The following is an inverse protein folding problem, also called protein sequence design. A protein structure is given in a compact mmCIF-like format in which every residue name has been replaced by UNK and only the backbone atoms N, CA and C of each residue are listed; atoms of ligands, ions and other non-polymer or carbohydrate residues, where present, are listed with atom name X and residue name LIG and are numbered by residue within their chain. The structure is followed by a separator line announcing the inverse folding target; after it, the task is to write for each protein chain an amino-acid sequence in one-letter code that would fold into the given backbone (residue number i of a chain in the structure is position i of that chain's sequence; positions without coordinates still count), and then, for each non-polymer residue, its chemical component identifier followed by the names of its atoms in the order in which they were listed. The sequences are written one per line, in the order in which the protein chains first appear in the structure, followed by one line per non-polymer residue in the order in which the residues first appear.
data_IF_302518483360
#
_entry.id   IF_302518483360
#
_cell.length_a   1.000
_cell.length_b   1.000
_cell.length_c   1.000
_cell.angle_alpha   90.00
_cell.angle_beta   90.00
_cell.angle_gamma   90.00
#
_symmetry.space_group_name_H-M   'P 1'
#
loop_
_entity.id
_entity.type
_entity.pdbx_description
1 polymer ?
#
# COMPACT_ATOMS: atom_id res chain seq x y z
N UNK A 1 52.39 68.98 -31.84
CA UNK A 1 51.70 69.62 -30.28
C UNK A 1 50.20 69.71 -30.15
N UNK A 2 49.78 68.62 -29.57
CA UNK A 2 49.80 68.38 -28.03
C UNK A 2 48.91 67.04 -27.59
N UNK A 3 49.26 65.90 -27.96
CA UNK A 3 49.39 64.92 -26.37
C UNK A 3 47.56 64.27 -26.49
N UNK A 4 48.00 62.87 -26.14
CA UNK A 4 47.22 61.87 -25.89
C UNK A 4 46.80 61.72 -24.24
N UNK A 5 45.52 61.44 -24.41
CA UNK A 5 44.81 60.76 -22.72
C UNK A 5 44.11 59.87 -23.01
N UNK A 6 44.38 58.40 -23.26
CA UNK A 6 43.10 57.50 -22.94
C UNK A 6 42.78 57.54 -21.47
N UNK A 7 41.42 56.94 -21.37
CA UNK A 7 41.27 57.20 -20.10
C UNK A 7 41.05 55.60 -19.69
N UNK A 8 41.64 55.25 -18.82
CA UNK A 8 41.71 54.03 -18.11
C UNK A 8 40.31 54.40 -17.14
N UNK A 9 39.38 52.74 -17.43
CA UNK A 9 37.94 52.80 -16.63
C UNK A 9 38.43 51.99 -15.84
N UNK A 10 38.94 52.78 -13.86
CA UNK A 10 39.58 51.86 -13.14
C UNK A 10 37.81 51.21 -12.35
N UNK A 11 37.47 49.99 -12.55
CA UNK A 11 36.56 49.09 -11.89
C UNK A 11 36.99 49.41 -10.67
N UNK A 12 36.41 49.57 -9.59
CA UNK A 12 36.34 50.00 -8.09
C UNK A 12 35.65 48.19 -7.54
N UNK A 13 36.34 47.17 -7.84
CA UNK A 13 35.43 46.01 -6.98
C UNK A 13 35.66 46.51 -5.59
N UNK A 14 34.29 46.93 -4.66
CA UNK A 14 33.89 46.74 -3.40
C UNK A 14 33.85 45.08 -2.93
N UNK A 15 34.86 45.04 -2.23
CA UNK A 15 35.02 43.88 -1.86
C UNK A 15 34.15 43.65 -0.41
N UNK A 16 32.59 43.58 0.24
CA UNK A 16 32.14 43.75 0.92
C UNK A 16 31.93 42.22 1.83
N UNK A 17 33.06 42.30 2.65
CA UNK A 17 33.35 41.47 4.16
C UNK A 17 31.91 41.02 4.58
N UNK A 18 31.35 39.98 4.20
CA UNK A 18 30.06 39.66 4.78
C UNK A 18 30.54 39.00 5.81
N UNK A 19 30.18 38.94 6.86
CA UNK A 19 30.42 38.01 8.30
C UNK A 19 30.18 37.51 8.54
N UNK A 20 30.01 35.63 7.69
CA UNK A 20 29.22 34.74 7.78
C UNK A 20 29.22 34.43 9.13
N UNK A 21 27.64 34.86 9.63
CA UNK A 21 28.04 33.96 11.28
C UNK A 21 27.50 32.37 10.77
N UNK A 22 28.32 31.68 11.79
CA UNK A 22 27.93 30.09 11.19
C UNK A 22 26.91 30.09 12.28
N UNK A 23 25.53 29.66 12.03
CA UNK A 23 24.57 29.56 13.04
C UNK A 23 24.83 28.62 13.88
N UNK A 24 25.02 28.27 14.78
CA UNK A 24 25.79 27.59 15.77
C UNK A 24 24.70 26.62 16.00
N UNK A 25 24.66 25.12 15.42
CA UNK A 25 23.75 24.21 15.89
C UNK A 25 22.57 24.23 17.20
N UNK A 26 21.84 24.46 17.15
CA UNK A 26 20.92 24.36 18.96
C UNK A 26 21.59 23.02 19.62
N UNK A 27 22.05 23.44 20.83
CA UNK A 27 22.30 22.49 21.70
C UNK A 27 21.84 21.37 21.36
N UNK A 28 21.79 20.02 21.63
CA UNK A 28 21.03 19.56 21.48
C UNK A 28 19.91 18.98 22.60
N UNK A 29 18.82 19.20 22.63
CA UNK A 29 17.71 19.10 23.84
C UNK A 29 17.76 17.30 24.39
N UNK A 30 17.70 17.67 25.67
CA UNK A 30 17.60 16.45 26.65
C UNK A 30 16.65 15.49 26.07
N UNK A 31 16.32 15.11 24.92
CA UNK A 31 15.81 13.92 24.47
C UNK A 31 16.74 12.53 24.86
N UNK A 32 16.00 11.78 25.44
CA UNK A 32 16.53 10.38 26.23
C UNK A 32 17.62 10.12 24.55
N UNK A 33 18.36 9.64 24.83
CA UNK A 33 19.44 8.90 23.56
C UNK A 33 19.09 7.27 23.54
N UNK A 34 18.34 7.11 22.55
CA UNK A 34 17.36 6.16 22.77
C UNK A 34 19.27 5.31 22.25
N UNK A 35 19.34 4.05 22.87
CA UNK A 35 20.68 3.51 22.63
C UNK A 35 20.62 3.01 20.69
N UNK A 36 22.04 2.88 20.04
CA UNK A 36 21.93 2.37 18.98
C UNK A 36 22.32 0.91 19.54
N UNK A 37 20.82 -0.05 18.67
CA UNK A 37 20.49 -1.33 18.56
C UNK A 37 21.34 -1.86 17.31
N UNK A 38 21.83 -2.77 17.68
CA UNK A 38 22.30 -3.93 16.63
C UNK A 38 21.15 -4.65 15.83
N UNK A 39 21.11 -4.48 14.50
CA UNK A 39 19.85 -5.24 13.87
C UNK A 39 19.87 -6.71 13.84
N UNK A 40 19.17 -7.30 14.22
CA UNK A 40 18.95 -8.68 14.04
C UNK A 40 18.32 -9.21 12.68
N UNK A 41 18.46 -10.43 12.35
CA UNK A 41 17.67 -11.13 10.85
C UNK A 41 16.74 -11.23 11.61
N UNK A 42 15.77 -10.96 10.66
CA UNK A 42 14.20 -11.91 10.77
C UNK A 42 14.23 -13.57 11.35
N UNK A 43 13.71 -13.89 12.03
CA UNK A 43 12.80 -15.52 12.11
C UNK A 43 11.72 -15.31 11.07
N UNK A 44 12.15 -15.80 10.15
CA UNK A 44 11.15 -15.98 9.10
C UNK A 44 10.53 -17.62 8.69
N UNK A 45 9.40 -17.94 8.73
CA UNK A 45 9.43 -19.50 7.93
C UNK A 45 10.26 -19.66 6.56
N UNK A 46 10.62 -20.88 6.77
CA UNK A 46 12.20 -21.05 5.63
C UNK A 46 11.51 -20.69 4.29
N UNK A 47 10.52 -20.81 3.72
CA UNK A 47 9.61 -20.26 2.34
C UNK A 47 9.90 -18.91 2.06
N UNK A 48 9.50 -17.76 3.09
CA UNK A 48 9.49 -16.26 2.87
C UNK A 48 11.22 -15.80 3.25
N UNK A 49 10.83 -15.10 2.39
CA UNK A 49 12.42 -13.82 2.01
C UNK A 49 11.80 -12.58 1.91
N UNK A 50 12.33 -11.70 3.22
CA UNK A 50 12.55 -10.00 3.23
C UNK A 50 13.67 -9.44 2.00
N UNK A 51 12.86 -8.25 1.68
CA UNK A 51 13.80 -7.50 0.73
C UNK A 51 13.41 -6.07 1.17
N UNK A 52 14.40 -5.25 1.54
CA UNK A 52 14.35 -4.04 1.94
C UNK A 52 13.85 -3.02 1.41
N UNK A 53 13.94 -1.51 1.08
CA UNK A 53 14.01 -0.15 0.67
C UNK A 53 12.93 0.20 -0.18
N UNK A 54 11.81 -0.09 0.82
CA UNK A 54 10.26 0.10 0.39
C UNK A 54 9.44 0.73 1.23
N UNK A 55 9.60 1.85 1.42
CA UNK A 55 9.48 3.02 2.64
C UNK A 55 7.67 3.11 2.49
N UNK A 56 7.08 2.81 3.82
CA UNK A 56 5.93 2.28 4.25
C UNK A 56 5.07 1.83 2.52
N UNK A 57 5.54 0.78 2.10
CA UNK A 57 4.54 -0.34 1.01
C UNK A 57 3.53 -0.59 1.96
N UNK A 58 1.99 -0.45 1.10
CA UNK A 58 1.12 -0.74 2.46
C UNK A 58 0.02 -1.65 1.43
N UNK A 59 0.00 -1.16 0.36
CA UNK A 59 -0.57 -2.46 -0.60
C UNK A 59 0.56 -2.67 -1.84
N UNK A 60 0.35 -3.95 -2.38
CA UNK A 60 1.36 -4.04 -3.76
C UNK A 60 0.49 -4.90 -4.53
N UNK A 61 0.49 -4.62 -5.94
CA UNK A 61 -0.01 -5.63 -6.93
C UNK A 61 0.72 -5.88 -8.14
N UNK A 62 0.47 -7.37 -8.48
CA UNK A 62 1.19 -7.91 -9.81
C UNK A 62 0.86 -7.07 -11.25
N UNK A 63 1.80 -6.74 -11.92
CA UNK A 63 1.59 -6.26 -13.11
C UNK A 63 1.99 -7.47 -14.19
N UNK A 64 1.10 -8.59 -14.23
CA UNK A 64 1.48 -9.41 -15.53
C UNK A 64 2.00 -9.27 -16.37
N UNK A 65 1.52 -8.37 -17.01
CA UNK A 65 1.82 -7.82 -18.30
C UNK A 65 3.59 -7.39 -19.18
N UNK A 66 3.96 -6.93 -17.31
CA UNK A 66 4.88 -6.18 -17.17
C UNK A 66 6.18 -7.16 -16.47
N UNK A 67 5.60 -8.05 -15.97
CA UNK A 67 5.85 -9.06 -14.60
C UNK A 67 7.37 -8.37 -13.50
N UNK A 68 6.37 -7.20 -13.14
CA UNK A 68 6.66 -6.13 -11.70
C UNK A 68 5.81 -5.85 -11.04
N UNK A 69 6.19 -6.25 -9.82
CA UNK A 69 5.22 -5.94 -8.47
C UNK A 69 4.97 -4.29 -8.49
N UNK A 70 3.53 -3.75 -8.31
CA UNK A 70 3.59 -1.92 -8.42
C UNK A 70 3.39 -1.78 -6.44
N UNK A 71 4.06 -1.27 -5.86
CA UNK A 71 4.06 -1.29 -4.87
C UNK A 71 3.94 0.20 -4.20
N UNK A 72 2.65 0.00 -3.64
CA UNK A 72 1.66 1.73 -2.67
C UNK A 72 2.33 1.87 -1.86
N UNK A 73 3.41 2.86 -1.75
CA UNK A 73 4.38 4.12 -0.53
C UNK A 73 3.30 4.83 0.15
N UNK A 74 2.90 4.44 1.14
CA UNK A 74 2.32 5.79 2.19
C UNK A 74 3.15 6.96 2.06
N UNK A 75 4.16 6.85 1.80
CA UNK A 75 5.70 8.25 2.09
C UNK A 75 5.33 8.48 3.79
N UNK A 76 5.71 10.08 3.95
CA UNK A 76 5.72 10.49 5.29
C UNK A 76 4.27 10.83 5.75
N UNK A 77 3.99 10.68 7.08
CA UNK A 77 2.86 11.03 7.40
C UNK A 77 1.91 12.75 7.28
N UNK A 78 1.44 12.57 6.75
CA UNK A 78 0.64 13.87 6.28
C UNK A 78 0.64 15.44 7.21
N UNK A 79 1.10 15.35 8.32
CA UNK A 79 1.17 16.26 9.64
C UNK A 79 2.19 16.73 9.50
N UNK A 80 3.52 15.99 8.57
CA UNK A 80 5.08 16.18 8.25
C UNK A 80 5.39 16.73 7.21
N UNK A 81 5.05 16.27 6.12
CA UNK A 81 4.99 16.20 4.81
C UNK A 81 3.74 15.57 3.99
N UNK A 82 2.75 17.04 4.17
CA UNK A 82 1.48 16.62 2.48
C UNK A 82 1.99 16.09 1.41
N UNK A 83 1.09 15.04 0.75
CA UNK A 83 1.12 14.80 -0.61
C UNK A 83 2.94 14.08 -0.95
N UNK A 84 3.18 13.23 0.68
CA UNK A 84 3.97 12.61 -0.13
C UNK A 84 4.03 11.36 -0.80
N UNK A 85 3.17 10.49 -0.72
CA UNK A 85 3.15 9.41 -1.21
C UNK A 85 3.80 9.03 -2.65
N UNK A 86 3.51 7.64 -2.83
CA UNK A 86 4.40 7.17 -4.33
C UNK A 86 4.33 5.80 -4.62
N UNK A 87 4.65 5.58 -5.75
CA UNK A 87 4.19 4.06 -6.27
C UNK A 87 5.61 3.72 -6.93
N UNK A 88 6.06 2.59 -6.00
CA UNK A 88 8.03 1.79 -6.61
C UNK A 88 7.52 0.42 -7.36
N UNK A 89 7.97 0.37 -8.23
CA UNK A 89 8.69 -1.23 -9.02
C UNK A 89 9.03 -1.46 -8.42
N UNK A 90 8.99 -3.09 -7.90
CA UNK A 90 9.43 -4.11 -7.55
C UNK A 90 9.83 -5.34 -8.76
N UNK A 91 11.16 -5.96 -8.72
CA UNK A 91 11.51 -6.72 -9.41
C UNK A 91 10.84 -8.34 -9.04
N UNK A 92 10.22 -8.93 -9.90
CA UNK A 92 10.13 -10.33 -9.20
C UNK A 92 11.23 -11.22 -8.61
N UNK A 93 12.53 -11.00 -8.49
CA UNK A 93 13.40 -11.47 -7.16
C UNK A 93 13.19 -10.56 -5.76
N UNK A 94 12.70 -9.79 -5.86
CA UNK A 94 12.29 -8.77 -4.51
C UNK A 94 12.99 -7.95 -4.65
N UNK A 95 14.34 -7.61 -5.30
CA UNK A 95 15.02 -6.77 -6.08
C UNK A 95 13.80 -5.24 -6.15
N UNK A 96 14.74 -3.50 -5.79
CA UNK A 96 14.05 -2.62 -6.17
C UNK A 96 14.26 -2.74 -8.13
N UNK A 97 13.15 -2.19 -8.62
CA UNK A 97 13.45 -1.96 -10.14
C UNK A 97 13.28 -0.59 -10.33
N UNK A 98 12.14 0.26 -9.67
CA UNK A 98 12.38 1.80 -10.02
C UNK A 98 11.54 2.65 -8.71
N UNK A 99 12.18 2.89 -8.00
CA UNK A 99 11.50 3.80 -6.41
C UNK A 99 10.88 4.70 -7.31
N UNK A 100 9.82 5.18 -7.10
CA UNK A 100 9.01 6.24 -6.98
C UNK A 100 8.57 6.52 -8.34
N UNK A 101 8.33 5.36 -9.01
CA UNK A 101 8.02 5.30 -10.57
C UNK A 101 6.97 6.49 -10.41
N UNK A 102 5.89 6.32 -10.35
CA UNK A 102 5.19 7.54 -9.71
C UNK A 102 5.44 8.28 -8.61
N UNK A 103 5.55 9.54 -8.51
CA UNK A 103 5.88 10.39 -7.45
C UNK A 103 7.16 10.90 -7.63
N UNK A 104 8.17 10.47 -7.99
CA UNK A 104 9.98 11.11 -8.32
C UNK A 104 9.31 12.80 -8.87
N UNK A 105 8.10 13.04 -9.30
CA UNK A 105 7.84 14.56 -9.76
C UNK A 105 6.69 14.92 -9.41
N UNK A 106 5.98 16.02 -9.00
CA UNK A 106 4.84 16.12 -8.00
C UNK A 106 4.10 17.11 -9.20
N UNK A 107 4.69 17.22 -10.44
CA UNK A 107 3.91 18.10 -11.59
C UNK A 107 2.35 17.63 -11.94
N UNK A 108 1.27 18.08 -11.09
CA UNK A 108 0.21 17.59 -11.66
C UNK A 108 -0.53 16.15 -10.81
N UNK A 109 0.40 15.39 -9.79
CA UNK A 109 0.62 14.46 -8.90
C UNK A 109 -0.12 15.05 -6.91
N UNK A 110 -1.70 14.91 -7.10
CA UNK A 110 -1.91 14.37 -5.90
C UNK A 110 -1.84 12.76 -6.02
N UNK A 111 -0.86 12.45 -4.91
CA UNK A 111 -0.82 11.28 -4.28
C UNK A 111 -0.40 11.50 -2.33
N UNK A 112 -1.95 11.34 -1.77
CA UNK A 112 -1.46 12.11 -0.23
C UNK A 112 -0.85 10.72 0.86
N UNK A 113 -1.62 9.85 1.16
CA UNK A 113 -1.40 8.62 1.70
C UNK A 113 -2.25 7.54 1.34
N UNK A 114 -1.23 7.02 0.47
CA UNK A 114 -2.32 5.84 -0.10
C UNK A 114 -1.93 4.82 0.39
N UNK A 115 -3.10 3.67 0.38
CA UNK A 115 -3.17 2.34 1.29
C UNK A 115 -2.92 1.25 0.51
N UNK A 116 -4.89 1.14 -0.08
CA UNK A 116 -4.93 -0.02 -1.47
C UNK A 116 -4.78 0.38 -2.27
N UNK A 117 -4.47 -0.91 -3.18
CA UNK A 117 -4.50 -0.66 -4.62
C UNK A 117 -4.69 -2.08 -5.30
N UNK A 118 -5.47 -1.80 -6.73
CA UNK A 118 -5.63 -2.39 -7.75
C UNK A 118 -5.04 -2.50 -9.15
N UNK A 119 -4.99 -3.13 -9.87
CA UNK A 119 -4.54 -3.25 -11.34
C UNK A 119 -5.67 -3.72 -11.96
N UNK A 120 -6.81 -2.89 -12.64
CA UNK A 120 -7.63 -3.11 -13.45
C UNK A 120 -7.96 -2.51 -15.05
N UNK A 121 -8.03 -2.78 -16.05
CA UNK A 121 -8.43 -1.92 -17.29
C UNK A 121 -7.51 -1.02 -17.37
N UNK A 122 -5.80 -1.81 -17.14
CA UNK A 122 -4.75 -0.94 -17.56
C UNK A 122 -4.31 0.27 -16.84
N UNK A 123 -4.96 0.10 -15.99
CA UNK A 123 -4.82 1.33 -14.32
C UNK A 123 -4.78 1.15 -13.11
N UNK A 124 -3.62 1.19 -12.35
CA UNK A 124 -3.29 1.37 -11.09
C UNK A 124 -4.68 2.05 -10.33
N UNK A 125 -5.75 1.97 -9.75
CA UNK A 125 -6.50 2.28 -8.85
C UNK A 125 -5.98 2.39 -7.34
N UNK A 126 -5.79 3.43 -6.87
CA UNK A 126 -5.30 3.63 -5.37
C UNK A 126 -6.26 3.90 -4.61
N UNK A 127 -6.19 3.72 -3.13
CA UNK A 127 -7.12 4.65 -2.04
C UNK A 127 -6.14 5.46 -1.34
N UNK A 128 -6.64 6.50 -1.52
CA UNK A 128 -5.79 7.51 -0.94
C UNK A 128 -6.64 8.67 -0.19
N UNK A 129 -6.83 8.51 1.17
CA UNK A 129 -7.58 8.90 2.34
C UNK A 129 -8.72 8.62 1.81
N UNK A 130 -9.47 9.91 1.00
CA UNK A 130 -11.47 10.38 0.94
C UNK A 130 -11.23 9.76 -0.51
N UNK A 131 -10.40 9.79 -1.41
CA UNK A 131 -10.48 9.85 -2.31
C UNK A 131 -10.27 8.75 -3.41
N UNK A 132 -10.91 8.10 -4.32
CA UNK A 132 -9.77 6.88 -4.93
C UNK A 132 -9.04 7.40 -6.15
N UNK A 133 -7.78 7.32 -6.41
CA UNK A 133 -7.20 7.48 -7.48
C UNK A 133 -6.77 7.10 -8.76
N UNK A 134 -6.43 7.27 -9.99
CA UNK A 134 -6.08 5.89 -10.62
C UNK A 134 -5.11 6.61 -11.78
N UNK A 135 -4.26 5.96 -12.24
CA UNK A 135 -2.94 6.14 -13.06
C UNK A 135 -2.96 5.02 -13.79
N UNK A 136 -2.53 5.76 -15.26
CA UNK A 136 -1.99 4.81 -16.12
C UNK A 136 -0.55 3.90 -16.34
N UNK A 137 -1.48 2.66 -16.79
CA UNK A 137 -0.01 1.57 -16.01
C UNK A 137 1.89 1.96 -16.75
N UNK A 138 1.14 2.45 -17.85
CA UNK A 138 2.05 2.45 -19.38
C UNK A 138 2.98 3.52 -18.90
N UNK A 139 2.62 4.76 -18.06
CA UNK A 139 3.29 5.73 -18.02
C UNK A 139 3.40 6.71 -17.11
N UNK A 140 3.14 5.97 -16.28
CA UNK A 140 2.28 6.46 -14.94
C UNK A 140 1.18 7.77 -14.28
N UNK A 141 1.01 8.55 -15.44
CA UNK A 141 0.20 9.43 -15.82
C UNK A 141 -1.17 9.38 -14.84
N UNK A 142 -1.44 10.38 -14.36
CA UNK A 142 -3.03 10.21 -13.72
C UNK A 142 -3.59 10.57 -14.67
N UNK A 143 -5.07 9.78 -14.65
CA UNK A 143 -6.01 10.09 -15.21
C UNK A 143 -7.09 10.65 -14.93
N UNK A 144 -7.55 10.10 -13.38
CA UNK A 144 -8.43 10.68 -12.86
C UNK A 144 -8.45 10.63 -10.93
N UNK A 145 -9.47 10.84 -10.78
CA UNK A 145 -10.07 10.98 -9.02
C UNK A 145 -11.30 10.72 -9.18
N UNK A 146 -11.93 10.06 -7.81
CA UNK A 146 -13.61 10.25 -7.25
C UNK A 146 -13.23 10.82 -5.58
N UNK A 147 -13.01 11.68 -5.51
CA UNK A 147 -13.59 12.29 -3.86
C UNK A 147 -14.63 11.82 -3.64
N UNK A 148 -14.91 10.90 -2.47
CA UNK A 148 -15.71 10.56 -1.88
C UNK A 148 -16.40 11.29 -0.46
N UNK A 149 -17.54 11.96 -0.36
CA UNK A 149 -18.01 12.63 0.73
C UNK A 149 -18.41 12.01 1.72
N UNK A 150 -17.70 12.14 3.39
CA UNK A 150 -18.06 11.79 4.25
C UNK A 150 -17.22 10.34 4.76
N UNK A 151 -16.21 10.02 3.65
CA UNK A 151 -15.22 9.11 3.84
C UNK A 151 -13.95 9.89 5.17
N UNK A 152 -13.73 8.88 6.04
CA UNK A 152 -12.71 9.63 6.97
C UNK A 152 -11.05 9.38 6.36
N UNK A 153 -11.13 7.63 5.90
CA UNK A 153 -10.01 7.09 5.69
C UNK A 153 -10.59 6.28 4.76
N UNK A 154 -10.35 5.22 3.42
CA UNK A 154 -10.68 4.36 2.96
C UNK A 154 -8.84 3.60 3.27
N UNK A 155 -8.97 2.42 3.24
CA UNK A 155 -7.94 1.53 3.50
C UNK A 155 -7.70 0.85 2.45
N UNK A 156 -8.84 0.11 2.10
CA UNK A 156 -8.53 -1.11 0.33
C UNK A 156 -9.50 -0.75 -0.24
N UNK A 157 -9.14 -1.21 -1.17
CA UNK A 157 -10.02 -1.63 -2.82
C UNK A 157 -9.88 -2.09 -3.66
N UNK A 158 -10.78 -3.36 -4.35
CA UNK A 158 -10.64 -3.77 -5.47
C UNK A 158 -11.78 -3.46 -6.56
N UNK A 159 -11.29 -3.46 -7.65
CA UNK A 159 -12.33 -3.07 -8.99
C UNK A 159 -12.63 -4.17 -9.60
N UNK A 160 -14.26 -3.76 -10.41
CA UNK A 160 -14.63 -5.08 -10.84
C UNK A 160 -14.31 -4.70 -12.14
N UNK A 161 -14.39 -6.01 -13.22
CA UNK A 161 -13.95 -5.67 -14.94
C UNK A 161 -15.28 -4.62 -15.77
N UNK A 162 -16.09 -4.12 -14.81
CA UNK A 162 -17.06 -3.29 -15.20
C UNK A 162 -16.63 -1.44 -14.76
N UNK A 163 -15.43 -1.72 -13.83
CA UNK A 163 -15.13 -0.09 -13.81
C UNK A 163 -15.33 -0.10 -12.25
N UNK A 164 -16.86 -1.10 -11.17
CA UNK A 164 -17.47 -0.65 -10.37
C UNK A 164 -16.30 -1.19 -9.32
N UNK A 165 -16.01 0.00 -8.22
CA UNK A 165 -14.88 -0.14 -6.99
C UNK A 165 -15.64 -0.34 -5.80
N UNK A 166 -15.16 -1.38 -4.77
CA UNK A 166 -15.25 -1.82 -3.88
C UNK A 166 -14.52 -1.32 -2.73
N UNK A 167 -15.00 -0.41 -1.56
CA UNK A 167 -13.67 -0.11 -1.18
C UNK A 167 -13.92 0.06 0.74
N UNK A 168 -13.05 -0.23 1.53
CA UNK A 168 -13.13 -0.22 2.79
C UNK A 168 -12.83 0.74 3.99
N UNK A 169 -13.57 1.61 4.73
CA UNK A 169 -13.35 2.30 5.41
C UNK A 169 -13.14 1.85 6.75
N UNK A 170 -11.84 1.01 7.40
CA UNK A 170 -11.83 0.93 8.74
C UNK A 170 -12.47 1.30 9.91
N UNK A 171 -12.69 2.30 9.52
CA UNK A 171 -12.92 3.56 11.03
C UNK A 171 -12.33 3.98 12.19
N UNK A 172 -13.05 4.13 13.26
CA UNK A 172 -12.26 4.14 14.58
C UNK A 172 -13.20 2.65 15.48
N UNK A 173 -12.79 2.68 16.70
CA UNK A 173 -13.62 1.68 17.58
C UNK A 173 -14.66 1.98 17.89
N UNK A 174 -15.72 3.02 17.34
CA UNK A 174 -17.15 2.75 17.31
C UNK A 174 -17.40 1.89 15.93
N UNK A 175 -18.84 1.31 15.46
CA UNK A 175 -19.26 0.36 14.89
C UNK A 175 -19.88 0.97 13.98
N UNK A 176 -19.97 2.21 13.95
CA UNK A 176 -20.70 3.26 13.57
C UNK A 176 -20.18 3.58 12.49
N UNK A 177 -18.99 4.01 12.20
CA UNK A 177 -17.83 3.85 11.56
C UNK A 177 -16.98 3.12 10.60
N UNK A 178 -17.62 1.65 10.83
CA UNK A 178 -16.93 0.57 10.08
C UNK A 178 -17.92 0.72 8.41
N UNK A 179 -16.98 0.35 7.33
CA UNK A 179 -18.22 0.95 5.77
C UNK A 179 -17.37 -0.50 4.78
N UNK A 180 -18.28 -0.96 4.32
CA UNK A 180 -17.78 -1.28 2.64
C UNK A 180 -18.87 -0.50 1.97
N UNK A 181 -17.88 0.62 0.46
CA UNK A 181 -18.51 1.17 -0.20
C UNK A 181 -18.58 0.37 -1.26
N UNK A 182 -19.61 0.72 -2.38
CA UNK A 182 -19.58 0.83 -3.58
C UNK A 182 -19.38 2.16 -4.54
N UNK A 183 -18.93 1.85 -5.55
CA UNK A 183 -18.68 3.19 -6.04
C UNK A 183 -18.97 2.78 -7.36
N UNK A 184 -19.39 3.51 -8.37
CA UNK A 184 -20.16 3.16 -9.83
C UNK A 184 -18.45 3.89 -10.69
N UNK A 185 -19.02 3.20 -11.75
CA UNK A 185 -17.68 4.21 -12.91
C UNK A 185 -17.68 5.50 -13.17
N UNK A 186 -19.28 5.81 -12.98
CA UNK A 186 -19.65 7.59 -12.94
C UNK A 186 -18.79 8.38 -11.48
N UNK A 187 -18.35 7.51 -10.86
CA UNK A 187 -18.56 8.30 -9.42
C UNK A 187 -19.36 8.71 -8.15
N UNK A 188 -20.42 7.92 -8.65
CA UNK A 188 -21.84 7.25 -7.81
C UNK A 188 -21.26 6.28 -6.39
N UNK A 189 -21.05 7.19 -5.00
CA UNK A 189 -21.05 6.09 -4.29
C UNK A 189 -21.50 5.65 -3.07
N UNK A 190 -21.66 4.68 -2.63
CA UNK A 190 -22.89 4.22 -1.50
C UNK A 190 -22.09 3.44 -0.65
N UNK A 191 -22.89 3.51 0.83
CA UNK A 191 -22.62 2.60 1.31
C UNK A 191 -23.06 1.43 1.26
N UNK A 192 -22.71 -0.24 1.19
CA UNK A 192 -23.05 -1.14 0.81
C UNK A 192 -23.47 -1.95 2.03
N UNK A 193 -22.39 -1.68 3.35
CA UNK A 193 -22.30 -2.35 4.53
C UNK A 193 -22.04 -1.57 5.50
N UNK A 194 -22.60 -1.39 6.87
CA UNK A 194 -22.40 -0.36 8.06
C UNK A 194 -22.08 -1.43 9.06
N UNK A 195 -20.85 -1.59 9.95
CA UNK A 195 -21.17 -1.75 11.19
C UNK A 195 -21.07 -3.09 11.18
N UNK A 196 -21.43 -3.88 12.45
CA UNK A 196 -21.43 -5.42 12.28
C UNK A 196 -21.88 -6.05 10.95
N UNK A 197 -21.59 -7.53 10.39
CA UNK A 197 -20.83 -7.95 11.07
C UNK A 197 -19.15 -8.01 10.74
N UNK A 198 -18.90 -6.33 10.08
CA UNK A 198 -17.40 -5.56 9.91
C UNK A 198 -16.95 -5.68 10.97
N UNK A 199 -16.35 -5.08 11.70
CA UNK A 199 -15.11 -5.10 12.82
C UNK A 199 -13.82 -4.48 12.20
N UNK A 200 -13.81 -3.50 12.32
CA UNK A 200 -12.62 -2.57 11.80
C UNK A 200 -12.36 -3.32 10.22
N UNK A 201 -12.96 -2.96 8.90
CA UNK A 201 -12.37 -3.87 7.96
C UNK A 201 -11.10 -3.64 7.66
N UNK A 202 -11.04 -4.02 6.66
CA UNK A 202 -9.31 -4.04 6.10
C UNK A 202 -9.38 -4.17 4.55
N UNK A 203 -8.58 -5.36 4.33
CA UNK A 203 -8.13 -5.70 2.89
C UNK A 203 -10.01 -6.42 2.48
N UNK A 204 -9.70 -6.37 0.92
CA UNK A 204 -10.96 -5.99 -0.01
C UNK A 204 -10.60 -6.96 -1.07
N UNK A 205 -11.45 -8.31 -1.70
CA UNK A 205 -10.86 -8.83 -2.87
C UNK A 205 -11.78 -9.76 -3.15
N UNK A 206 -12.97 -10.12 -4.69
CA UNK A 206 -13.52 -10.89 -5.42
C UNK A 206 -13.09 -12.10 -4.51
N UNK A 207 -14.43 -12.85 -4.47
CA UNK A 207 -14.10 -14.76 -4.95
C UNK A 207 -14.26 -14.87 -6.34
N UNK A 208 -14.36 -16.17 -6.93
CA UNK A 208 -14.71 -16.67 -8.43
C UNK A 208 -15.64 -16.50 -8.67
N UNK A 209 -17.18 -16.34 -7.77
CA UNK A 209 -18.33 -15.76 -8.17
C UNK A 209 -18.76 -14.36 -8.45
N UNK A 210 -17.41 -13.34 -7.89
CA UNK A 210 -17.98 -12.37 -7.77
C UNK A 210 -18.52 -11.80 -6.45
N UNK A 211 -18.71 -12.44 -5.42
CA UNK A 211 -18.68 -11.66 -4.32
C UNK A 211 -17.79 -11.18 -3.39
N UNK A 212 -18.01 -10.15 -2.79
CA UNK A 212 -17.13 -9.05 -2.01
C UNK A 212 -16.89 -9.72 -0.81
N UNK A 213 -15.31 -10.43 -0.61
CA UNK A 213 -14.96 -10.61 0.21
C UNK A 213 -13.97 -9.45 1.12
N UNK A 214 -14.79 -9.68 2.47
CA UNK A 214 -13.49 -8.39 3.37
C UNK A 214 -13.08 -9.09 4.44
N UNK A 215 -11.39 -8.57 5.07
CA UNK A 215 -11.03 -8.89 5.77
C UNK A 215 -11.41 -8.26 7.01
N UNK A 216 -11.95 -8.55 8.73
CA UNK A 216 -11.33 -7.94 9.50
C UNK A 216 -10.30 -7.36 10.63
N UNK A 217 -9.77 -6.14 10.83
CA UNK A 217 -8.17 -6.67 11.45
C UNK A 217 -8.60 -6.57 13.10
N UNK A 218 -9.98 -6.07 13.28
CA UNK A 218 -10.77 -6.35 14.63
C UNK A 218 -10.53 -8.03 14.84
N UNK A 219 -10.82 -8.75 14.00
CA UNK A 219 -11.57 -10.23 14.59
C UNK A 219 -10.37 -10.92 13.31
N UNK A 220 -10.73 -12.19 13.56
CA UNK A 220 -10.02 -13.11 12.59
C UNK A 220 -11.08 -13.89 11.40
N UNK A 221 -11.97 -12.78 11.31
CA UNK A 221 -13.40 -13.26 10.43
C UNK A 221 -12.84 -12.92 9.17
N UNK A 222 -13.62 -13.55 7.68
CA UNK A 222 -13.07 -13.28 6.61
C UNK A 222 -14.43 -13.60 6.26
N UNK A 223 -15.42 -12.39 6.04
CA UNK A 223 -16.55 -11.98 5.68
C UNK A 223 -16.83 -11.99 3.90
N UNK A 224 -17.64 -12.93 3.27
CA UNK A 224 -18.12 -12.97 2.31
C UNK A 224 -19.57 -12.00 2.11
N UNK A 225 -19.77 -11.11 1.07
CA UNK A 225 -21.08 -10.60 0.72
C UNK A 225 -21.65 -10.64 -0.68
N UNK A 226 -22.54 -10.68 -1.08
CA UNK A 226 -23.25 -10.24 -2.28
C UNK A 226 -22.85 -9.03 -2.90
N UNK A 227 -22.67 -9.09 -4.26
CA UNK A 227 -22.74 -7.41 -5.07
C UNK A 227 -24.11 -6.11 -4.00
N UNK A 228 -25.17 -7.05 -3.53
CA UNK A 228 -25.88 -6.46 -2.69
C UNK A 228 -25.95 -5.94 -1.34
N UNK A 229 -24.85 -6.42 -0.90
CA UNK A 229 -24.48 -6.29 0.84
C UNK A 229 -24.93 -7.45 1.50
N UNK A 230 -24.80 -8.52 0.94
CA UNK A 230 -25.69 -9.39 1.99
C UNK A 230 -24.88 -10.83 2.21
N UNK A 231 -24.35 -10.64 3.80
CA UNK A 231 -23.49 -11.34 4.48
C UNK A 231 -23.94 -12.80 3.63
N UNK A 232 -23.31 -13.50 3.14
CA UNK A 232 -23.60 -14.64 2.48
C UNK A 232 -22.88 -15.74 3.57
N UNK A 233 -21.16 -15.78 3.92
CA UNK A 233 -20.27 -16.54 4.52
C UNK A 233 -19.40 -16.01 5.93
N UNK A 234 -19.44 -16.43 6.69
CA UNK A 234 -18.26 -16.03 7.67
C UNK A 234 -16.97 -17.16 7.56
N UNK A 235 -16.19 -17.09 6.96
CA UNK A 235 -14.67 -17.44 7.67
C UNK A 235 -14.09 -17.41 8.56
N UNK A 236 -12.86 -18.07 8.78
CA UNK A 236 -12.14 -17.71 10.28
C UNK A 236 -10.13 -17.64 9.63
N UNK A 237 -9.75 -17.04 9.46
CA UNK A 237 -7.98 -16.57 9.59
C UNK A 237 -7.67 -17.94 10.98
N UNK A 238 -6.24 -17.61 10.96
CA UNK A 238 -5.83 -18.21 12.03
C UNK A 238 -5.27 -17.30 13.10
N UNK A 239 -5.82 -16.26 13.25
CA UNK A 239 -5.13 -15.50 14.10
C UNK A 239 -5.79 -13.61 13.89
N UNK A 240 -6.40 -13.34 14.72
CA UNK A 240 -6.35 -11.98 14.40
C UNK A 240 -6.16 -11.15 13.88
N UNK A 241 -6.23 -9.46 13.41
CA UNK A 241 -5.31 -8.27 13.20
C UNK A 241 -5.10 -8.48 11.13
N UNK A 242 -5.71 -9.08 10.49
CA UNK A 242 -6.11 -9.75 8.97
C UNK A 242 -6.20 -8.14 8.56
N UNK A 243 -4.97 -7.91 7.19
CA UNK A 243 -5.16 -7.05 6.36
C UNK A 243 -5.06 -7.76 5.07
N UNK A 244 -3.91 -7.96 4.38
CA UNK A 244 -3.83 -8.42 2.87
C UNK A 244 -4.96 -9.78 3.11
N UNK A 245 -5.41 -9.49 1.49
CA UNK A 245 -6.26 -10.53 1.23
C UNK A 245 -5.95 -11.23 -0.59
N UNK A 246 -5.40 -12.08 -0.50
CA UNK A 246 -5.52 -12.78 -2.16
C UNK A 246 -6.65 -14.21 -2.10
N UNK A 247 -6.93 -14.32 -3.70
CA UNK A 247 -8.07 -15.09 -3.61
C UNK A 247 -7.91 -15.57 -4.64
N UNK A 248 -7.51 -17.10 -5.14
CA UNK A 248 -7.21 -17.75 -6.34
C UNK A 248 -8.29 -18.32 -6.93
N UNK A 249 -8.16 -18.27 -8.03
CA UNK A 249 -9.70 -19.07 -9.06
C UNK A 249 -10.24 -20.36 -8.29
N UNK A 250 -9.38 -20.82 -7.72
CA UNK A 250 -10.37 -21.88 -7.12
C UNK A 250 -10.99 -21.89 -5.51
N UNK A 251 -10.86 -20.74 -5.65
CA UNK A 251 -11.88 -20.27 -3.90
C UNK A 251 -10.72 -20.71 -2.86
N UNK A 252 -9.79 -20.55 -2.73
CA UNK A 252 -8.37 -20.58 -2.02
C UNK A 252 -8.11 -19.01 -1.79
N UNK A 253 -8.09 -18.74 -0.31
CA UNK A 253 -7.82 -17.75 0.13
C UNK A 253 -6.62 -17.53 1.11
N UNK A 254 -5.91 -16.45 0.67
CA UNK A 254 -4.64 -16.36 1.82
C UNK A 254 -5.27 -14.82 2.64
N UNK A 255 -4.67 -14.60 3.38
CA UNK A 255 -4.97 -13.61 4.67
C UNK A 255 -3.43 -13.14 5.77
N UNK A 256 -3.17 -12.36 5.34
CA UNK A 256 -2.03 -11.69 6.00
C UNK A 256 -2.62 -11.45 7.23
N UNK A 257 -2.04 -11.41 8.54
CA UNK A 257 -1.92 -10.66 9.70
C UNK A 257 -1.10 -9.49 9.94
N UNK A 258 -1.13 -8.33 9.81
CA UNK A 258 -0.43 -7.05 10.07
C UNK A 258 -0.05 -6.81 11.96
N UNK A 259 -0.62 -7.33 11.96
CA UNK A 259 -0.35 -7.43 14.11
C UNK A 259 0.46 -8.51 14.54
N UNK A 260 0.30 -10.21 13.86
CA UNK A 260 0.72 -11.34 13.91
C UNK A 260 1.95 -11.21 13.32
N UNK A 261 1.91 -10.63 12.58
CA UNK A 261 3.48 -11.44 10.86
C UNK A 261 2.90 -12.65 10.35
N UNK A 262 1.84 -13.34 9.87
CA UNK A 262 1.74 -14.26 9.51
C UNK A 262 0.91 -14.30 8.60
N UNK A 263 0.71 -15.57 7.61
CA UNK A 263 -0.21 -15.79 6.13
C UNK A 263 -0.96 -16.76 6.66
N UNK A 264 -2.20 -16.97 6.82
CA UNK A 264 -3.11 -18.22 6.44
C UNK A 264 -3.45 -18.17 5.49
N UNK A 265 -4.01 -19.49 5.27
CA UNK A 265 -4.47 -20.38 3.83
C UNK A 265 -5.59 -20.97 4.40
N UNK A 266 -7.24 -20.80 3.49
CA UNK A 266 -8.31 -20.95 3.96
C UNK A 266 -8.67 -22.14 2.72
N UNK A 267 -8.67 -23.27 2.72
CA UNK A 267 -9.03 -23.79 1.28
C UNK A 267 -10.71 -23.61 1.18
N UNK A 268 -11.71 -23.41 -0.10
CA UNK A 268 -13.11 -23.91 0.48
C UNK A 268 -13.47 -24.91 1.25
N UNK A 269 -14.14 -24.42 2.43
CA UNK A 269 -14.64 -25.76 3.17
C UNK A 269 -14.02 -26.51 3.95
N UNK A 270 -12.36 -25.83 4.16
CA UNK A 270 -11.10 -26.46 5.23
C UNK A 270 -11.20 -25.43 6.22
N UNK A 271 -10.88 -25.56 7.44
CA UNK A 271 -10.23 -24.66 8.14
C UNK A 271 -9.22 -23.75 8.07
N UNK A 272 -8.85 -22.60 8.55
CA UNK A 272 -7.80 -22.02 8.15
C UNK A 272 -6.64 -22.54 8.51
N UNK A 273 -4.83 -22.73 7.59
CA UNK A 273 -3.88 -22.98 8.50
C UNK A 273 -2.96 -22.58 8.00
N UNK A 274 -1.66 -22.31 8.95
CA UNK A 274 -1.12 -21.38 9.09
C UNK A 274 0.65 -21.61 7.80
N UNK A 275 0.79 -20.42 6.71
CA UNK A 275 1.49 -20.90 5.69
C UNK A 275 2.88 -20.25 5.90
N UNK A 276 3.10 -19.22 6.58
CA UNK A 276 4.08 -18.42 6.60
C UNK A 276 4.01 -17.51 8.40
N UNK A 277 5.19 -17.05 8.80
CA UNK A 277 5.24 -16.40 10.15
C UNK A 277 6.71 -15.35 10.20
N UNK A 278 6.80 -15.06 11.00
CA UNK A 278 7.89 -13.96 10.94
C UNK A 278 8.17 -12.83 10.55
N UNK A 279 6.98 -12.16 9.74
CA UNK A 279 6.99 -10.84 8.88
C UNK A 279 6.12 -10.03 9.40
N UNK A 280 7.18 -9.20 10.34
CA UNK A 280 6.45 -8.36 10.99
C UNK A 280 6.02 -7.26 10.09
N UNK A 281 4.86 -6.67 10.73
CA UNK A 281 3.96 -5.69 9.59
C UNK A 281 3.33 -6.30 8.16
N UNK A 282 3.44 -7.68 8.31
CA UNK A 282 2.33 -8.07 6.96
C UNK A 282 1.25 -7.56 6.86
N UNK A 283 1.02 -6.23 5.75
CA UNK A 283 0.08 -5.21 5.61
C UNK A 283 -0.61 -6.21 4.16
N UNK A 284 -0.88 -5.57 3.32
CA UNK A 284 -1.44 -6.04 1.77
C UNK A 284 -1.16 -7.55 1.54
N UNK A 285 -1.23 -7.87 0.44
CA UNK A 285 -0.90 -8.57 -0.32
C UNK A 285 -1.10 -8.77 -2.03
N UNK A 286 -0.31 -9.59 -2.60
CA UNK A 286 -1.19 -9.85 -4.21
C UNK A 286 -0.10 -11.26 -4.40
N UNK A 287 -0.84 -11.94 -5.12
CA UNK A 287 -0.54 -13.08 -5.54
C UNK A 287 0.19 -13.67 -7.30
N UNK A 288 1.31 -13.53 -7.06
CA UNK A 288 2.13 -13.91 -8.98
C UNK A 288 1.76 -15.75 -8.83
N UNK A 289 1.00 -15.52 -10.25
CA UNK A 289 0.88 -16.89 -10.48
C UNK A 289 1.89 -17.70 -11.29
N UNK A 290 2.69 -16.87 -11.81
CA UNK A 290 3.82 -17.33 -12.77
C UNK A 290 4.63 -18.14 -11.98
N UNK A 291 4.28 -17.66 -10.58
CA UNK A 291 5.71 -17.68 -9.86
C UNK A 291 5.08 -18.81 -8.53
N UNK A 292 4.08 -19.23 -8.30
CA UNK A 292 3.07 -19.33 -7.05
C UNK A 292 3.31 -19.18 -5.81
N UNK A 293 3.25 -17.74 -5.86
CA UNK A 293 3.79 -17.03 -4.54
C UNK A 293 3.32 -15.65 -4.28
N UNK A 294 3.23 -15.61 -3.03
CA UNK A 294 2.45 -14.21 -2.46
C UNK A 294 3.89 -12.98 -2.09
N UNK A 295 3.58 -11.84 -2.24
CA UNK A 295 4.13 -10.93 -2.29
C UNK A 295 3.79 -10.03 -1.38
N UNK A 296 4.02 -9.48 -0.25
CA UNK A 296 3.40 -9.09 1.01
C UNK A 296 4.38 -7.78 1.28
N UNK A 297 3.89 -6.49 1.51
CA UNK A 297 4.62 -5.67 2.23
C UNK A 297 4.45 -5.60 3.54
N UNK A 298 5.67 -4.34 4.12
CA UNK A 298 5.56 -4.53 5.30
C UNK A 298 5.77 -3.26 5.78
N UNK A 299 4.53 -2.76 6.28
CA UNK A 299 4.51 -0.85 5.81
C UNK A 299 5.44 -0.28 6.77
N UNK A 300 5.36 -0.83 8.63
CA UNK A 300 6.31 0.14 9.25
C UNK A 300 8.22 -0.43 9.08
N UNK A 301 8.26 -1.78 8.48
CA UNK A 301 9.25 -2.23 7.84
C UNK A 301 9.81 -2.07 6.79
N UNK A 302 9.55 -1.24 5.93
CA UNK A 302 10.27 -0.99 5.08
C UNK A 302 10.91 -1.13 3.87
N UNK A 303 9.94 -2.80 3.58
CA UNK A 303 10.07 -3.71 3.55
C UNK A 303 9.23 -4.35 2.16
N UNK A 304 9.36 -5.53 1.98
CA UNK A 304 8.49 -6.47 1.04
C UNK A 304 9.01 -7.90 1.03
N UNK A 305 8.21 -8.82 1.49
CA UNK A 305 8.61 -10.27 1.73
C UNK A 305 7.78 -11.24 0.46
N UNK A 306 8.34 -12.23 0.31
CA UNK A 306 7.70 -12.81 -0.77
C UNK A 306 7.95 -14.55 -0.02
N UNK A 307 6.78 -14.98 -0.38
CA UNK A 307 6.09 -16.02 0.26
C UNK A 307 6.34 -17.12 -0.94
N UNK A 308 7.10 -17.99 -1.05
CA UNK A 308 6.86 -19.30 -2.28
C UNK A 308 5.69 -19.97 -1.59
N UNK A 309 4.80 -20.41 -2.48
CA UNK A 309 3.80 -21.26 -2.15
C UNK A 309 4.23 -22.43 -3.00
N UNK A 310 3.43 -23.97 -1.91
CA UNK A 310 4.02 -25.28 -2.24
C UNK A 310 2.98 -25.49 -3.92
N UNK A 311 3.80 -26.24 -4.45
CA UNK A 311 3.04 -26.29 -5.68
C UNK A 311 1.52 -27.08 -5.39
N UNK A 312 0.46 -26.98 -6.36
CA UNK A 312 -0.72 -27.48 -6.16
C UNK A 312 -0.37 -29.43 -6.06
N UNK A 313 -1.41 -29.60 -5.40
CA UNK A 313 -0.54 -31.19 -5.42
C UNK A 313 -1.66 -31.90 -6.89
N UNK A 314 -0.48 -32.42 -7.78
CA UNK A 314 -0.71 -33.29 -8.93
C UNK A 314 0.12 -31.89 -9.87
N UNK A 315 0.88 -31.12 -9.76
CA UNK A 315 1.61 -30.13 -10.67
C UNK A 315 2.82 -30.68 -10.80
N UNK A 316 3.85 -31.75 -11.13
CA UNK A 316 4.46 -32.74 -11.67
C UNK A 316 4.40 -33.03 -12.73
#
# INVERSE_FOLDING_TARGET
MLQRIGQILLVIVLASSSTVYAQQAPAPGSASAQPFVAGTPLKLTPNAKTYGGFRFAESISYDAERDVYVAVNAGIAQDVVPNDGYVSLVNPDGTAHTLKWIGVNRNGLTLNHPLGSDIANGMLYVADIDTVRWFDMKTGEPRGNIPVEGVTRFNDLEVAADGTIYATQTGDQNSSSWRLYKITPQGQASILVTGAPLNLPNGVAFDPKGNIVVVNIGSNDVLTFSPAGQLLTTEQSTDAGNDGLAILPDGTKYVSSVRQGTVARIRPGQKAELIASGIPSAASMTYDPKRNRLVIPMNDWNAVTIVQLDPAPGSR
#
